data_IF_742310583916
#
_entry.id   IF_742310583916
#
_cell.length_a   1.000
_cell.length_b   1.000
_cell.length_c   1.000
_cell.angle_alpha   90.00
_cell.angle_beta   90.00
_cell.angle_gamma   90.00
#
_symmetry.space_group_name_H-M   'P 1'
#
loop_
_entity.id
_entity.type
_entity.pdbx_description
1 polymer ?
#
# COMPACT_ATOMS: atom_id res chain seq x y z
N UNK A 1 -13.31 1.50 0.80
CA UNK A 1 -13.00 0.26 1.59
C UNK A 1 -12.23 0.55 2.64
N UNK A 2 -12.34 0.05 3.70
CA UNK A 2 -11.22 0.14 4.77
C UNK A 2 -10.62 -1.13 4.79
N UNK A 3 -9.49 -1.23 4.10
CA UNK A 3 -8.71 -2.79 4.16
C UNK A 3 -7.72 -2.74 5.92
N UNK A 4 -7.47 -1.45 6.04
CA UNK A 4 -7.32 -1.58 7.53
C UNK A 4 -8.22 -2.26 8.71
N UNK A 5 -9.79 -2.05 8.73
CA UNK A 5 -10.91 -2.35 9.19
C UNK A 5 -10.89 -4.24 9.81
N UNK A 6 -10.24 -4.60 8.41
CA UNK A 6 -9.89 -6.19 8.41
C UNK A 6 -9.40 -6.86 9.82
N UNK A 7 -8.08 -5.66 10.31
CA UNK A 7 -7.50 -6.22 11.56
C UNK A 7 -7.39 -5.40 12.43
N UNK A 8 -8.51 -5.55 13.33
CA UNK A 8 -8.92 -4.77 14.62
C UNK A 8 -7.85 -4.57 15.65
N UNK A 9 -7.33 -6.10 15.75
CA UNK A 9 -5.64 -6.51 16.86
C UNK A 9 -4.68 -5.21 16.34
N UNK A 10 -4.69 -4.74 15.28
CA UNK A 10 -3.47 -3.66 15.33
C UNK A 10 -3.73 -2.87 15.75
N UNK A 11 -3.09 -1.84 16.01
CA UNK A 11 -2.71 -0.33 16.61
C UNK A 11 -3.52 -0.07 15.58
N UNK A 12 -4.43 1.64 16.14
CA UNK A 12 -5.08 2.44 15.50
C UNK A 12 -3.83 3.41 15.10
N UNK A 13 -3.08 3.60 14.17
CA UNK A 13 -2.06 5.09 14.08
C UNK A 13 -3.09 6.51 14.02
N UNK A 14 -2.60 7.47 15.22
CA UNK A 14 -2.90 8.86 15.39
C UNK A 14 -2.03 9.49 15.02
N UNK A 15 -1.32 9.45 14.37
CA UNK A 15 -0.29 10.66 13.51
C UNK A 15 -0.92 10.69 12.49
N UNK A 16 -1.33 11.97 11.84
CA UNK A 16 -1.61 11.67 10.48
C UNK A 16 -0.70 11.90 9.32
N UNK A 17 0.31 12.08 9.69
CA UNK A 17 1.09 11.83 8.26
C UNK A 17 1.40 10.01 8.39
N UNK A 18 1.34 9.42 9.81
CA UNK A 18 1.61 7.63 9.39
C UNK A 18 0.92 7.28 8.86
N UNK A 19 -0.75 7.88 9.32
CA UNK A 19 -2.20 7.40 8.58
C UNK A 19 -1.60 7.64 6.99
N UNK A 20 -1.71 8.70 6.55
CA UNK A 20 -1.04 8.90 5.23
C UNK A 20 -0.06 7.88 4.56
N UNK A 21 0.82 7.96 5.05
CA UNK A 21 1.87 6.61 4.42
C UNK A 21 1.40 5.73 4.62
N UNK A 22 0.84 4.60 5.08
CA UNK A 22 0.59 3.73 5.38
C UNK A 22 -0.97 3.34 4.58
N UNK A 23 -1.67 4.36 4.15
CA UNK A 23 -2.62 4.60 3.25
C UNK A 23 -1.87 4.36 1.72
N UNK A 24 -1.13 5.41 1.47
CA UNK A 24 -0.54 5.54 0.39
C UNK A 24 0.05 4.07 0.18
N UNK A 25 0.93 2.86 1.19
CA UNK A 25 1.58 1.74 0.89
C UNK A 25 0.26 0.92 0.18
N UNK A 26 -0.63 1.10 1.23
CA UNK A 26 -1.68 -0.06 0.54
C UNK A 26 -2.34 0.24 -0.42
N UNK A 27 -2.77 1.43 -1.24
CA UNK A 27 -2.94 1.76 -2.14
C UNK A 27 -1.86 1.29 -3.53
N UNK A 28 -0.41 1.20 -3.34
CA UNK A 28 0.84 1.12 -4.03
C UNK A 28 -0.17 -0.30 -3.84
N UNK A 29 -0.19 -1.57 -2.76
CA UNK A 29 -0.02 -2.65 -2.80
C UNK A 29 -0.92 -3.16 -4.09
N UNK A 30 -2.91 -2.56 -3.78
CA UNK A 30 -4.05 -2.84 -3.77
C UNK A 30 -4.00 -2.28 -5.43
N UNK A 31 -3.35 -1.42 -5.98
CA UNK A 31 -3.46 -1.11 -7.43
C UNK A 31 -2.36 -1.57 -8.53
N UNK A 32 -1.30 -2.45 -7.87
CA UNK A 32 -0.11 -2.90 -8.40
C UNK A 32 -0.86 -4.40 -9.40
N UNK A 33 -0.41 -4.48 -10.77
CA UNK A 33 -0.51 -5.61 -11.83
C UNK A 33 -0.49 -6.75 -11.27
N UNK A 34 -0.91 -7.32 -9.96
CA UNK A 34 -0.76 -8.85 -9.59
C UNK A 34 -0.40 -9.68 -10.49
N UNK A 35 -1.49 -9.89 -11.81
CA UNK A 35 -1.74 -10.89 -12.35
C UNK A 35 -0.35 -10.84 -13.38
N UNK A 36 0.05 -9.72 -14.18
CA UNK A 36 0.85 -9.23 -15.35
C UNK A 36 2.35 -9.47 -14.43
N UNK A 37 2.37 -8.95 -13.62
CA UNK A 37 3.90 -8.64 -12.68
C UNK A 37 4.80 -9.76 -12.08
N UNK A 38 3.81 -10.32 -11.42
CA UNK A 38 4.50 -10.92 -9.96
C UNK A 38 4.67 -12.53 -9.85
N UNK A 39 4.74 -13.08 -11.25
CA UNK A 39 5.01 -14.42 -11.34
C UNK A 39 5.81 -14.62 -10.52
N UNK A 40 7.01 -14.57 -10.86
CA UNK A 40 8.33 -15.02 -10.20
C UNK A 40 8.60 -14.01 -9.20
N UNK A 41 8.18 -12.67 -8.99
CA UNK A 41 8.58 -11.69 -8.25
C UNK A 41 7.82 -12.01 -6.81
N UNK A 42 6.38 -12.84 -6.37
CA UNK A 42 6.07 -12.56 -4.94
C UNK A 42 6.47 -12.65 -3.82
N UNK A 43 7.73 -13.83 -4.11
CA UNK A 43 8.47 -14.17 -2.94
C UNK A 43 9.38 -13.04 -2.37
N UNK A 44 10.07 -12.22 -3.08
CA UNK A 44 10.61 -11.03 -3.18
C UNK A 44 9.62 -9.82 -3.06
N UNK A 45 8.66 -9.74 -3.01
CA UNK A 45 7.87 -8.32 -3.45
C UNK A 45 7.80 -7.52 -1.66
N UNK A 46 7.45 -8.40 -0.30
CA UNK A 46 7.16 -7.85 0.93
C UNK A 46 8.90 -7.37 1.67
N UNK A 47 9.65 -7.50 1.24
CA UNK A 47 11.32 -8.29 1.81
C UNK A 47 11.90 -7.48 0.75
N UNK A 48 12.06 -7.31 -0.37
CA UNK A 48 13.02 -6.67 -1.02
C UNK A 48 12.30 -5.53 -2.27
N UNK A 49 11.40 -5.85 -3.05
CA UNK A 49 11.27 -5.24 -4.31
C UNK A 49 10.40 -3.86 -4.15
N UNK A 50 9.36 -4.37 -2.88
CA UNK A 50 8.70 -2.56 -2.50
C UNK A 50 9.24 -2.10 -1.73
N UNK A 51 9.85 -2.59 -0.65
CA UNK A 51 10.97 -1.79 -0.03
C UNK A 51 11.98 -0.66 -0.57
N UNK A 52 12.45 -1.76 -1.87
CA UNK A 52 13.23 -0.79 -2.26
C UNK A 52 13.24 0.29 -3.42
N UNK A 53 11.94 -0.08 -3.65
CA UNK A 53 11.31 0.53 -4.81
C UNK A 53 10.75 2.07 -3.79
N UNK A 54 10.38 2.03 -2.70
CA UNK A 54 9.30 2.73 -1.97
C UNK A 54 10.98 3.78 -1.64
N UNK A 55 11.97 3.13 -0.47
CA UNK A 55 13.08 3.32 0.05
C UNK A 55 13.36 5.01 -1.99
N UNK A 56 13.53 4.12 -2.40
CA UNK A 56 14.29 4.81 -3.82
C UNK A 56 13.51 6.17 -4.66
N UNK A 57 12.11 6.02 -4.00
CA UNK A 57 11.36 7.19 -4.39
C UNK A 57 11.10 8.06 -3.58
N UNK A 58 11.53 7.72 -2.35
CA UNK A 58 10.74 8.64 -0.65
C UNK A 58 12.60 9.66 -0.82
N UNK A 59 13.51 8.92 -1.24
CA UNK A 59 15.05 9.92 -1.20
C UNK A 59 14.92 10.65 -2.35
N UNK A 60 14.55 10.83 -3.32
CA UNK A 60 14.35 11.59 -4.54
C UNK A 60 13.58 12.54 -4.51
N UNK A 61 12.27 12.11 -3.51
CA UNK A 61 11.15 13.20 -3.81
C UNK A 61 11.20 14.15 -2.62
N UNK A 62 10.68 15.89 -3.14
CA UNK A 62 10.36 16.72 -2.45
C UNK A 62 9.16 16.85 -1.89
N UNK A 63 7.94 16.10 -2.60
CA UNK A 63 6.68 16.01 -2.48
C UNK A 63 5.59 14.82 -2.62
N UNK A 64 4.91 14.59 -2.21
CA UNK A 64 4.36 13.14 -2.15
C UNK A 64 3.73 12.87 -4.01
N UNK A 65 3.19 14.41 -4.57
CA UNK A 65 2.86 13.55 -5.94
C UNK A 65 4.12 13.16 -6.97
N UNK A 66 5.30 14.10 -6.55
CA UNK A 66 6.69 13.62 -6.92
C UNK A 66 7.10 11.83 -6.45
N UNK A 67 6.90 11.57 -5.52
CA UNK A 67 6.85 10.15 -4.69
C UNK A 67 5.92 9.74 -5.50
N UNK A 68 4.89 9.80 -5.40
CA UNK A 68 3.90 9.22 -6.74
C UNK A 68 4.29 8.58 -8.02
N UNK A 69 4.91 9.81 -8.53
CA UNK A 69 4.93 9.40 -9.81
C UNK A 69 6.64 8.96 -10.20
N UNK A 70 7.34 8.92 -8.95
CA UNK A 70 8.52 7.65 -9.29
C UNK A 70 7.87 6.21 -8.44
N UNK A 71 7.21 6.13 -8.12
CA UNK A 71 6.60 4.52 -8.05
C UNK A 71 5.68 4.37 -8.67
N UNK A 72 5.38 5.22 -9.94
CA UNK A 72 4.64 4.71 -10.80
C UNK A 72 5.43 4.69 -12.26
N UNK A 73 6.00 5.16 -11.99
CA UNK A 73 7.39 4.86 -13.02
C UNK A 73 7.98 3.73 -12.71
N UNK A 74 8.51 2.79 -11.67
CA UNK A 74 9.07 2.08 -11.04
C UNK A 74 8.37 0.78 -11.26
N UNK A 75 7.11 0.86 -10.72
CA UNK A 75 5.92 -0.43 -10.62
C UNK A 75 4.89 -0.40 -11.28
N UNK A 76 4.36 -1.52 -11.98
CA UNK A 76 3.30 -1.63 -13.14
C UNK A 76 1.71 -0.67 -11.81
N UNK A 77 1.04 0.10 -11.84
CA UNK A 77 0.58 0.52 -10.71
C UNK A 77 -0.74 1.00 -11.97
N UNK A 78 -1.43 0.36 -11.21
CA UNK A 78 -2.86 1.40 -12.63
C UNK A 78 -3.75 1.66 -11.33
N UNK A 79 -4.12 2.64 -10.95
CA UNK A 79 -5.50 3.32 -10.62
C UNK A 79 -6.78 3.21 -10.88
N UNK A 80 -7.25 2.21 -11.54
CA UNK A 80 -8.72 2.23 -12.44
C UNK A 80 -9.65 2.80 -11.82
N UNK A 81 -10.05 2.04 -10.65
CA UNK A 81 -10.59 2.41 -9.57
C UNK A 81 -11.22 4.13 -9.58
N UNK A 82 -12.44 4.71 -9.55
CA UNK A 82 -12.26 6.16 -9.00
C UNK A 82 -12.43 6.83 -7.53
N UNK A 83 -13.00 5.64 -7.03
CA UNK A 83 -13.09 5.84 -5.59
C UNK A 83 -11.63 5.91 -5.11
N UNK A 84 -10.85 5.08 -5.46
CA UNK A 84 -9.32 5.26 -5.42
C UNK A 84 -8.50 6.26 -5.96
N UNK A 85 -8.25 6.59 -7.10
CA UNK A 85 -8.06 7.92 -7.49
C UNK A 85 -8.46 9.06 -7.29
N UNK A 86 -9.69 9.25 -6.51
CA UNK A 86 -9.77 10.34 -5.61
C UNK A 86 -8.96 10.33 -4.31
N UNK A 87 -8.98 9.42 -3.64
CA UNK A 87 -8.11 8.85 -2.40
C UNK A 87 -7.20 9.08 -2.40
N UNK A 88 -5.81 8.76 -3.58
CA UNK A 88 -4.74 8.99 -4.10
C UNK A 88 -4.72 10.68 -4.27
N UNK A 89 -5.54 11.47 -4.97
CA UNK A 89 -5.65 12.38 -5.09
C UNK A 89 -5.93 13.29 -4.02
N UNK A 90 -6.52 13.02 -2.98
CA UNK A 90 -6.28 13.49 -1.34
C UNK A 90 -5.25 13.18 -0.80
N UNK A 91 -4.54 12.25 -0.56
CA UNK A 91 -3.47 12.22 -0.24
C UNK A 91 -2.29 12.99 -0.52
N UNK A 92 -1.98 12.96 -1.95
CA UNK A 92 -1.09 13.75 -2.09
C UNK A 92 -0.71 15.21 -2.09
N UNK A 93 -2.23 15.97 -1.83
CA UNK A 93 -2.27 16.93 -1.13
C UNK A 93 -1.77 17.47 1.09
N UNK A 94 -1.73 16.26 1.18
CA UNK A 94 -0.63 16.54 3.11
C UNK A 94 0.57 16.90 2.69
N UNK A 95 0.60 17.17 4.16
CA UNK A 95 1.96 17.71 4.26
C UNK A 95 3.04 16.35 3.93
N UNK A 96 3.95 16.45 2.74
CA UNK A 96 4.84 16.06 2.30
C UNK A 96 6.17 15.01 3.26
N UNK A 97 6.61 16.73 3.71
CA UNK A 97 7.92 16.15 4.63
C UNK A 97 7.72 15.97 5.69
N UNK A 98 6.27 15.63 6.53
CA UNK A 98 6.29 14.60 8.11
C UNK A 98 5.94 13.52 7.30
N UNK A 99 5.54 12.91 6.15
CA UNK A 99 4.94 11.50 5.29
C UNK A 99 6.52 10.92 5.15
N UNK A 100 7.10 11.71 4.30
CA UNK A 100 8.42 11.04 3.23
C UNK A 100 9.41 10.67 4.81
N UNK A 101 9.29 11.32 6.03
CA UNK A 101 10.51 11.70 6.65
C UNK A 101 9.89 9.89 7.52
N UNK A 102 8.77 9.41 8.08
CA UNK A 102 8.14 8.30 8.27
C UNK A 102 8.37 7.30 7.16
N UNK A 103 8.13 7.76 6.09
CA UNK A 103 8.35 6.72 4.72
C UNK A 103 10.06 6.28 4.72
N UNK A 104 11.26 7.24 5.24
CA UNK A 104 12.52 7.12 5.12
C UNK A 104 12.75 6.00 6.62
N UNK A 105 12.14 6.35 7.92
CA UNK A 105 13.28 6.33 8.85
C UNK A 105 12.22 4.95 9.26
N UNK A 106 10.80 4.81 9.16
CA UNK A 106 10.22 3.87 9.78
C UNK A 106 9.41 2.60 8.25
N UNK A 107 10.34 2.68 7.44
CA UNK A 107 9.15 1.82 6.32
C UNK A 107 9.68 0.68 6.53
N UNK A 108 10.63 -0.02 6.87
CA UNK A 108 10.27 -1.66 7.53
C UNK A 108 8.88 -2.07 8.80
N UNK A 109 8.91 -1.25 9.44
CA UNK A 109 7.55 -1.07 10.44
C UNK A 109 6.59 -0.69 9.67
N UNK A 110 6.25 0.24 8.87
CA UNK A 110 4.99 0.42 7.66
C UNK A 110 4.46 -0.43 6.76
N UNK A 111 6.14 -1.46 6.24
CA UNK A 111 5.66 -2.11 5.38
C UNK A 111 5.23 -3.65 5.92
N UNK A 112 5.61 -3.91 7.46
CA UNK A 112 4.90 -5.20 7.94
C UNK A 112 3.42 -4.86 8.47
N UNK A 113 2.82 -3.54 8.95
CA UNK A 113 1.24 -3.40 9.14
C UNK A 113 0.95 -3.28 8.20
N UNK A 114 1.09 -3.03 6.84
CA UNK A 114 0.80 -2.96 5.02
C UNK A 114 0.80 -4.65 5.11
N UNK A 115 1.76 -5.40 5.04
CA UNK A 115 1.43 -6.75 4.96
C UNK A 115 0.45 -7.41 5.62
N UNK A 116 0.80 -7.39 6.98
CA UNK A 116 -0.15 -7.79 7.85
C UNK A 116 -2.03 -7.54 7.52
N UNK A 117 -2.29 -6.25 6.96
CA UNK A 117 -3.63 -5.99 6.58
C UNK A 117 -3.84 -6.23 5.16
N UNK A 118 -2.74 -6.48 4.16
CA UNK A 118 -2.84 -7.64 3.06
C UNK A 118 -3.33 -8.39 2.63
N UNK A 119 -2.46 -9.74 3.93
CA UNK A 119 -2.65 -11.04 4.15
C UNK A 119 -4.04 -11.38 4.59
N UNK A 120 -4.60 -10.39 5.62
CA UNK A 120 -6.03 -10.73 6.44
C UNK A 120 -6.71 -10.49 5.15
N UNK A 121 -6.78 -9.41 4.72
CA UNK A 121 -8.02 -9.16 3.73
C UNK A 121 -7.88 -10.34 2.57
N UNK A 122 -6.85 -10.85 2.28
CA UNK A 122 -6.66 -11.99 1.71
C UNK A 122 -7.31 -13.13 1.58
N UNK A 123 -7.10 -13.40 3.28
CA UNK A 123 -8.00 -15.04 3.47
C UNK A 123 -9.05 -14.33 3.92
N UNK A 124 -9.56 -13.14 3.75
CA UNK A 124 -11.23 -12.53 4.60
C UNK A 124 -11.98 -13.28 2.79
N UNK A 125 -10.90 -12.66 1.82
CA UNK A 125 -11.87 -12.72 0.48
C UNK A 125 -11.68 -14.20 0.31
N UNK A 126 -10.57 -15.03 0.49
CA UNK A 126 -10.75 -16.78 0.40
C UNK A 126 -12.07 -17.37 1.20
N UNK A 127 -11.96 -17.21 2.32
CA UNK A 127 -13.02 -17.75 3.07
C UNK A 127 -14.23 -17.24 2.49
N UNK A 128 -14.64 -16.48 2.05
CA UNK A 128 -16.22 -15.73 1.86
C UNK A 128 -16.03 -16.52 0.63
N UNK A 129 -15.31 -16.72 -0.61
CA UNK A 129 -15.36 -17.25 -1.79
C UNK A 129 -15.63 -18.53 -1.56
N UNK A 130 -15.03 -19.65 -0.66
CA UNK A 130 -15.69 -20.94 -0.42
C UNK A 130 -16.72 -20.98 0.39
N UNK A 131 -17.42 -19.67 1.26
CA UNK A 131 -18.05 -19.97 1.69
C UNK A 131 -19.82 -19.87 0.54
N UNK A 132 -19.54 -18.89 -0.51
CA UNK A 132 -19.93 -18.81 -1.44
C UNK A 132 -20.05 -20.31 -2.44
N UNK A 133 -19.18 -20.94 -2.92
CA UNK A 133 -19.43 -21.71 -3.46
C UNK A 133 -19.60 -23.39 -2.50
N UNK A 134 -20.26 -23.01 -1.84
CA UNK A 134 -20.71 -24.22 -0.92
C UNK A 134 -22.24 -24.26 -0.51
N UNK A 135 -22.89 -22.70 -1.12
CA UNK A 135 -24.27 -22.43 -0.86
C UNK A 135 -24.92 -22.86 -2.62
N UNK A 136 -23.85 -22.75 -3.31
CA UNK A 136 -24.49 -23.44 -5.13
C UNK A 136 -23.81 -24.61 -5.46
#
# INVERSE_FOLDING_TARGET
>A
MRWRAAVPELPALTDPAAICAERLLLLVHYDLDWDSWIGDHRHRYWDELLPARVRAATYRADSLATWWSLLAQALPITVSDRARRLEVAQLLTEPSAPVLTLLRDQLPALILRVRIIAETVADDRRAAAESAGRKG
#
